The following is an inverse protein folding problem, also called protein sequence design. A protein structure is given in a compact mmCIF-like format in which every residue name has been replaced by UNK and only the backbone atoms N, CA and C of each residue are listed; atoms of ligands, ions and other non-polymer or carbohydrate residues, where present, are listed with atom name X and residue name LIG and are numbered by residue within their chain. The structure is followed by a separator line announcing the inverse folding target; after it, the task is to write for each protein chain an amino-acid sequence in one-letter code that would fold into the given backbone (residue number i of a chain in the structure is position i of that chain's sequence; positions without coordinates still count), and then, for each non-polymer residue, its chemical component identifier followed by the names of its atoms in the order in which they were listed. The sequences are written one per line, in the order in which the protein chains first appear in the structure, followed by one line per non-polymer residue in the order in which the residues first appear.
data_IF_851609220149
#
_entry.id   IF_851609220149
#
_cell.length_a   1.000
_cell.length_b   1.000
_cell.length_c   1.000
_cell.angle_alpha   90.00
_cell.angle_beta   90.00
_cell.angle_gamma   90.00
#
_symmetry.space_group_name_H-M   'P 1'
#
loop_
_entity.id
_entity.type
_entity.pdbx_description
1 polymer ?
#
# COMPACT_ATOMS: atom_id res chain seq x y z
N UNK A 1 9.65 28.66 -0.32
CA UNK A 1 9.63 27.69 -0.30
C UNK A 1 11.15 26.81 0.62
N UNK A 2 11.33 25.91 0.58
CA UNK A 2 12.60 25.15 1.00
C UNK A 2 12.50 23.76 0.97
N UNK A 3 13.63 23.54 -0.37
CA UNK A 3 13.97 22.60 -0.49
C UNK A 3 14.80 21.66 -0.33
N UNK A 4 14.44 20.17 0.29
CA UNK A 4 15.18 19.67 1.46
C UNK A 4 15.79 18.20 0.44
N UNK A 5 16.74 17.85 0.13
CA UNK A 5 17.39 16.40 -0.65
C UNK A 5 17.99 15.29 0.74
N UNK A 6 17.63 14.00 0.26
CA UNK A 6 18.36 13.52 1.60
C UNK A 6 19.46 12.21 0.54
N UNK A 7 20.49 12.30 0.80
CA UNK A 7 22.08 11.84 0.16
C UNK A 7 21.78 10.63 -0.07
N UNK A 8 21.21 9.73 0.80
CA UNK A 8 21.55 8.05 0.78
C UNK A 8 19.99 7.86 -0.13
N UNK A 9 18.96 8.04 0.17
CA UNK A 9 17.76 7.68 -0.97
C UNK A 9 17.61 8.88 -1.97
N UNK A 10 18.10 10.03 -2.67
CA UNK A 10 18.14 10.72 -3.47
C UNK A 10 16.30 11.43 -3.63
N UNK A 11 16.28 11.59 -2.31
CA UNK A 11 14.35 12.06 -1.91
C UNK A 11 14.48 13.44 -2.28
N UNK A 12 13.75 14.18 -2.84
CA UNK A 12 13.01 15.27 -2.14
C UNK A 12 12.01 15.90 -2.19
N UNK A 13 12.03 16.85 -0.79
CA UNK A 13 10.78 17.28 0.08
C UNK A 13 11.05 19.08 -0.26
N UNK A 14 9.66 19.46 -0.58
CA UNK A 14 9.46 20.86 -0.49
C UNK A 14 8.66 21.39 1.03
N UNK A 15 8.87 22.34 1.38
CA UNK A 15 8.61 23.35 2.56
C UNK A 15 8.24 24.28 2.97
N UNK A 16 7.22 24.96 3.32
CA UNK A 16 6.97 26.14 3.88
C UNK A 16 7.71 26.84 5.00
N UNK A 17 7.76 28.45 4.62
CA UNK A 17 8.53 29.30 5.06
C UNK A 17 8.85 29.24 6.52
N UNK A 18 7.42 28.54 7.50
CA UNK A 18 6.89 28.48 8.23
C UNK A 18 6.66 27.34 9.25
N UNK A 19 7.08 26.13 8.57
CA UNK A 19 7.42 24.57 8.98
C UNK A 19 8.05 24.75 10.20
N UNK A 20 9.08 25.27 10.60
CA UNK A 20 10.12 25.30 11.46
C UNK A 20 10.34 23.77 12.28
N UNK A 21 9.37 23.41 12.97
CA UNK A 21 9.40 22.25 13.43
C UNK A 21 9.58 20.85 12.46
N UNK A 22 9.39 20.96 11.44
CA UNK A 22 8.95 20.04 10.77
C UNK A 22 10.38 20.18 9.63
N UNK A 23 10.96 20.84 9.39
CA UNK A 23 12.53 21.45 9.36
C UNK A 23 13.53 20.83 9.97
N UNK A 24 13.00 20.88 11.07
CA UNK A 24 14.41 19.91 12.70
C UNK A 24 13.69 18.69 12.28
N UNK A 25 12.42 18.01 12.10
CA UNK A 25 12.44 16.62 12.34
C UNK A 25 13.20 16.42 10.78
N UNK A 26 13.66 16.94 9.97
CA UNK A 26 13.80 16.62 8.33
C UNK A 26 15.28 16.63 8.33
N UNK A 27 15.89 17.28 9.09
CA UNK A 27 17.25 17.78 9.38
C UNK A 27 17.91 16.87 10.14
N UNK A 28 17.19 16.04 11.20
CA UNK A 28 17.36 14.89 12.07
C UNK A 28 17.34 13.81 11.50
N UNK A 29 16.24 13.84 10.48
CA UNK A 29 16.03 12.52 9.82
C UNK A 29 17.65 12.31 8.45
N UNK A 30 18.26 13.55 8.43
CA UNK A 30 19.31 13.23 7.43
C UNK A 30 18.98 13.69 6.03
N UNK A 31 17.77 14.83 6.22
CA UNK A 31 17.84 15.64 4.92
C UNK A 31 18.53 17.07 5.16
N UNK A 32 19.15 18.04 3.95
CA UNK A 32 20.04 18.87 3.71
C UNK A 32 19.30 19.79 2.68
N UNK A 33 19.03 20.82 3.06
CA UNK A 33 18.90 22.11 2.59
C UNK A 33 19.80 22.60 1.54
N UNK A 34 19.10 22.09 0.01
CA UNK A 34 19.93 22.66 -1.02
C UNK A 34 19.36 21.90 -1.87
N UNK A 35 19.78 21.83 -3.28
CA UNK A 35 19.22 20.99 -4.67
C UNK A 35 20.36 19.78 -4.73
N UNK A 36 19.18 19.37 -4.84
CA UNK A 36 19.99 17.70 -5.49
C UNK A 36 21.07 17.81 -6.63
N UNK A 37 22.24 17.72 -6.42
CA UNK A 37 23.03 17.27 -7.51
C UNK A 37 22.71 16.87 -8.96
N UNK A 38 22.85 17.95 -9.99
CA UNK A 38 22.23 17.93 -11.00
C UNK A 38 22.31 16.49 -11.52
N UNK A 39 21.42 15.73 -11.81
CA UNK A 39 21.58 13.96 -12.32
C UNK A 39 22.50 14.19 -13.50
N UNK A 40 23.61 13.58 -13.56
CA UNK A 40 24.69 13.68 -14.78
C UNK A 40 23.44 13.02 -15.63
N UNK A 41 23.82 14.00 -17.32
CA UNK A 41 22.80 13.72 -18.06
C UNK A 41 23.07 12.18 -18.45
N UNK A 42 22.29 11.56 -18.71
CA UNK A 42 22.04 10.04 -19.12
C UNK A 42 23.08 10.10 -20.57
N UNK A 43 23.96 8.77 -20.37
CA UNK A 43 24.84 8.89 -21.41
C UNK A 43 23.78 8.17 -22.51
N UNK A 44 23.88 9.57 -23.73
CA UNK A 44 23.50 9.20 -25.04
C UNK A 44 23.08 7.75 -25.07
N UNK A 45 21.51 7.22 -25.38
CA UNK A 45 21.58 5.82 -26.18
C UNK A 45 22.13 5.43 -26.74
N UNK A 46 23.12 4.46 -26.75
CA UNK A 46 23.91 3.32 -27.55
C UNK A 46 23.01 3.05 -28.61
N UNK A 47 22.63 3.84 -29.70
CA UNK A 47 22.55 3.55 -30.97
C UNK A 47 23.06 1.88 -31.24
N UNK A 48 22.67 0.94 -30.72
CA UNK A 48 22.60 -0.58 -31.19
C UNK A 48 20.94 -0.73 -31.74
N UNK A 49 20.76 -0.74 -32.87
CA UNK A 49 20.08 -0.96 -34.18
C UNK A 49 20.30 -2.14 -34.53
N UNK A 50 19.78 -3.25 -33.24
CA UNK A 50 19.53 -4.63 -34.20
C UNK A 50 18.02 -4.26 -34.66
N UNK A 51 17.65 -3.62 -35.15
CA UNK A 51 16.09 -3.88 -35.70
C UNK A 51 15.62 -5.53 -36.00
N UNK A 52 15.06 -5.85 -35.18
CA UNK A 52 14.16 -6.77 -35.45
C UNK A 52 13.59 -6.54 -36.86
N UNK A 53 13.25 -7.60 -37.76
CA UNK A 53 13.11 -7.02 -39.32
C UNK A 53 11.57 -7.44 -38.90
N UNK A 54 10.31 -6.57 -39.54
CA UNK A 54 9.25 -5.99 -39.80
C UNK A 54 8.76 -7.53 -40.30
N UNK A 55 8.34 -8.62 -39.10
CA UNK A 55 7.64 -9.56 -40.67
C UNK A 55 6.35 -9.23 -41.15
N UNK A 56 6.46 -8.80 -42.37
CA UNK A 56 5.33 -8.36 -43.06
C UNK A 56 5.29 -9.63 -43.76
N UNK A 57 3.95 -10.24 -43.50
CA UNK A 57 3.47 -11.18 -44.66
C UNK A 57 3.94 -12.66 -44.38
N UNK A 58 2.78 -13.29 -43.69
CA UNK A 58 2.64 -14.49 -44.35
C UNK A 58 1.26 -15.01 -44.09
N UNK A 59 0.34 -15.84 -44.98
CA UNK A 59 -1.12 -16.12 -44.62
C UNK A 59 -1.55 -16.65 -43.23
N UNK A 60 -2.81 -16.92 -42.86
CA UNK A 60 -3.42 -17.44 -42.03
C UNK A 60 -3.60 -18.91 -42.77
N UNK A 61 -2.99 -19.66 -43.11
CA UNK A 61 -3.45 -21.13 -43.11
C UNK A 61 -3.38 -21.79 -41.79
N UNK A 62 -5.05 -21.28 -41.84
CA UNK A 62 -5.96 -22.62 -40.56
C UNK A 62 -5.88 -24.14 -41.42
N UNK A 63 -5.17 -24.71 -40.85
CA UNK A 63 -5.38 -26.44 -40.48
C UNK A 63 -4.49 -26.90 -39.78
N UNK A 64 -4.56 -27.51 -38.38
CA UNK A 64 -4.06 -28.77 -37.99
C UNK A 64 -3.87 -28.98 -36.51
N UNK A 65 -5.17 -29.47 -35.83
CA UNK A 65 -4.71 -30.26 -34.69
C UNK A 65 -3.99 -29.85 -33.77
N UNK A 66 -5.37 -29.48 -32.80
CA UNK A 66 -5.44 -30.64 -31.30
C UNK A 66 -4.32 -29.79 -30.00
N UNK A 67 -4.08 -28.95 -30.02
CA UNK A 67 -3.14 -28.09 -28.39
C UNK A 67 -4.21 -27.43 -28.05
N UNK A 68 -5.62 -27.79 -27.73
CA UNK A 68 -6.42 -26.61 -26.48
C UNK A 68 -4.87 -26.23 -25.78
N UNK A 69 -4.99 -24.94 -25.06
CA UNK A 69 -3.68 -24.63 -24.11
C UNK A 69 -3.97 -25.13 -22.82
N UNK A 70 -3.62 -26.03 -22.78
CA UNK A 70 -4.04 -26.40 -21.18
C UNK A 70 -3.73 -25.88 -20.03
N UNK A 71 -4.55 -25.13 -19.66
CA UNK A 71 -4.67 -24.44 -18.56
C UNK A 71 -4.50 -24.96 -17.30
N UNK A 72 -2.66 -24.16 -16.86
CA UNK A 72 -2.36 -25.20 -15.74
C UNK A 72 -3.52 -25.30 -14.50
N UNK A 73 -4.03 -26.54 -13.97
CA UNK A 73 -4.54 -26.42 -13.09
C UNK A 73 -4.26 -25.92 -11.71
N UNK A 74 -3.91 -24.76 -11.44
CA UNK A 74 -3.17 -23.89 -10.27
C UNK A 74 -4.11 -24.68 -9.02
N UNK A 75 -3.58 -24.90 -8.00
CA UNK A 75 -3.76 -25.64 -6.72
C UNK A 75 -4.60 -24.51 -6.11
N UNK A 76 -6.17 -25.12 -5.27
CA UNK A 76 -7.05 -24.32 -5.49
C UNK A 76 -6.23 -22.97 -4.34
N UNK A 77 -6.61 -21.85 -4.81
CA UNK A 77 -5.93 -20.98 -4.10
C UNK A 77 -6.81 -21.14 -2.62
N UNK A 78 -6.87 -21.08 -1.26
CA UNK A 78 -7.80 -20.98 -0.30
C UNK A 78 -7.76 -19.54 -0.28
N UNK A 79 -9.39 -19.30 -0.71
CA UNK A 79 -9.43 -18.15 -0.48
C UNK A 79 -9.37 -17.51 0.63
N UNK A 80 -8.33 -16.66 0.91
CA UNK A 80 -8.39 -15.83 1.85
C UNK A 80 -9.56 -15.66 2.69
N UNK A 81 -9.76 -16.31 3.72
CA UNK A 81 -11.47 -15.95 4.10
C UNK A 81 -11.68 -14.66 4.25
N UNK A 82 -12.45 -13.90 2.94
CA UNK A 82 -12.88 -12.15 3.07
C UNK A 82 -13.64 -12.54 4.71
N UNK A 83 -12.84 -12.33 5.27
CA UNK A 83 -13.79 -11.94 6.98
C UNK A 83 -14.05 -10.84 6.60
N UNK A 84 -15.44 -10.79 6.65
CA UNK A 84 -16.88 -10.08 6.47
C UNK A 84 -16.67 -8.96 7.55
N UNK A 85 -15.63 -8.37 7.39
CA UNK A 85 -15.22 -7.69 8.66
C UNK A 85 -15.98 -5.92 7.69
N UNK A 86 -16.74 -5.21 8.45
CA UNK A 86 -17.39 -4.20 7.65
C UNK A 86 -16.51 -2.92 8.02
N UNK A 87 -15.31 -2.73 8.71
CA UNK A 87 -14.08 -2.21 8.85
C UNK A 87 -13.02 -2.49 7.65
N UNK A 88 -13.01 -3.37 7.04
CA UNK A 88 -12.33 -3.78 6.05
C UNK A 88 -11.73 -2.96 4.94
N UNK A 89 -12.94 -2.22 5.15
CA UNK A 89 -12.56 -0.98 3.51
C UNK A 89 -12.10 0.62 4.53
N UNK A 90 -12.80 0.73 5.50
CA UNK A 90 -12.38 1.68 6.38
C UNK A 90 -10.55 1.87 6.41
N UNK A 91 -10.58 2.99 6.19
CA UNK A 91 -8.71 3.48 6.28
C UNK A 91 -8.36 3.42 7.61
N UNK A 92 -6.83 3.18 7.50
CA UNK A 92 -6.22 3.15 9.32
C UNK A 92 -6.25 4.13 10.10
N UNK A 93 -6.49 4.99 9.28
CA UNK A 93 -7.02 6.44 10.51
C UNK A 93 -8.11 6.49 11.28
N UNK A 94 -9.57 5.88 10.61
CA UNK A 94 -10.83 5.77 10.56
C UNK A 94 -10.54 4.79 11.33
N UNK A 95 -10.11 3.62 11.29
CA UNK A 95 -10.36 2.85 12.28
C UNK A 95 -9.38 3.24 13.79
N UNK A 96 -8.44 3.64 13.84
CA UNK A 96 -7.74 4.67 15.39
C UNK A 96 -9.45 5.57 15.83
N UNK A 97 -9.91 6.46 14.44
CA UNK A 97 -10.48 7.22 15.30
C UNK A 97 -11.98 6.22 16.38
N UNK A 98 -12.06 5.25 15.43
CA UNK A 98 -13.49 4.57 15.70
C UNK A 98 -12.74 3.68 17.45
N UNK A 99 -11.52 3.46 17.34
CA UNK A 99 -11.49 2.98 18.63
C UNK A 99 -11.32 4.04 19.76
N UNK A 100 -10.83 5.18 19.06
CA UNK A 100 -10.82 6.49 20.14
C UNK A 100 -12.05 6.45 21.08
N UNK A 101 -13.24 6.61 19.46
CA UNK A 101 -14.54 7.07 19.76
C UNK A 101 -15.51 5.70 20.77
N UNK A 102 -14.84 4.76 20.83
CA UNK A 102 -15.63 3.76 21.39
C UNK A 102 -14.38 3.07 22.92
N UNK A 103 -13.87 4.42 23.05
CA UNK A 103 -12.92 4.38 24.27
C UNK A 103 -11.89 2.59 23.99
N UNK A 104 -11.73 1.75 22.87
CA UNK A 104 -11.07 0.57 22.69
C UNK A 104 -9.62 1.00 22.41
N UNK A 105 -8.64 0.90 23.74
CA UNK A 105 -7.21 0.63 23.70
C UNK A 105 -6.40 -0.39 22.61
N UNK A 106 -5.99 0.26 21.57
CA UNK A 106 -5.07 -0.69 20.65
C UNK A 106 -3.84 -0.85 21.48
N UNK A 107 -3.65 -2.14 21.51
CA UNK A 107 -2.03 -2.27 21.46
C UNK A 107 -0.91 -2.64 20.62
N UNK A 108 0.36 -2.08 21.17
CA UNK A 108 1.04 -1.57 20.13
C UNK A 108 1.55 -2.57 19.34
N UNK A 109 1.73 -3.94 19.72
CA UNK A 109 1.83 -5.54 18.94
C UNK A 109 0.74 -4.91 17.84
N UNK A 110 -0.66 -4.58 17.79
CA UNK A 110 -1.52 -4.51 16.45
C UNK A 110 -1.11 -3.37 15.66
N UNK A 111 -0.23 -3.16 14.52
CA UNK A 111 0.13 -2.45 13.55
C UNK A 111 -0.93 -2.51 12.52
N UNK A 112 -1.24 -3.71 11.62
CA UNK A 112 -2.29 -3.92 10.63
C UNK A 112 -3.53 -3.40 10.61
N UNK A 113 -3.81 -3.11 9.24
CA UNK A 113 -5.17 -2.49 9.27
C UNK A 113 -6.14 -3.24 9.67
N UNK A 114 -6.03 -4.89 8.93
CA UNK A 114 -6.45 -6.11 8.96
C UNK A 114 -6.81 -6.67 10.38
N UNK A 115 -5.75 -6.37 11.32
CA UNK A 115 -5.74 -6.97 12.63
C UNK A 115 -6.51 -5.90 13.87
N UNK A 116 -6.29 -4.52 13.33
CA UNK A 116 -6.92 -3.20 13.97
C UNK A 116 -8.38 -3.52 13.44
N UNK A 117 -8.98 -3.77 12.82
CA UNK A 117 -10.90 -4.11 12.29
C UNK A 117 -11.47 -5.60 13.00
N UNK A 118 -9.99 -6.25 12.95
CA UNK A 118 -10.80 -7.52 13.47
C UNK A 118 -10.97 -7.21 14.95
N UNK A 119 -10.25 -6.28 15.68
CA UNK A 119 -9.73 -6.54 17.27
C UNK A 119 -10.92 -5.44 17.68
N UNK A 120 -11.90 -4.27 16.56
CA UNK A 120 -12.79 -3.07 16.53
C UNK A 120 -13.97 -4.46 16.47
N UNK A 121 -14.17 -4.70 15.64
CA UNK A 121 -15.24 -6.30 15.20
C UNK A 121 -15.46 -6.62 16.78
N UNK A 122 -14.68 -7.73 17.43
CA UNK A 122 -14.92 -8.01 18.36
C UNK A 122 -15.28 -7.93 19.80
N UNK A 123 -14.73 -6.26 19.84
CA UNK A 123 -14.86 -5.56 21.10
C UNK A 123 -15.99 -5.34 20.72
N UNK A 124 -16.64 -4.47 19.49
CA UNK A 124 -17.96 -3.57 19.41
C UNK A 124 -19.21 -4.63 19.27
N UNK A 125 -18.75 -5.88 18.95
CA UNK A 125 -19.95 -6.82 18.92
C UNK A 125 -20.47 -7.75 20.28
N UNK A 126 -19.10 -7.47 21.48
CA UNK A 126 -19.21 -7.74 22.48
C UNK A 126 -19.69 -6.91 23.99
N UNK A 127 -20.22 -5.24 23.10
CA UNK A 127 -21.15 -4.13 23.59
C UNK A 127 -22.25 -4.47 23.71
N UNK A 128 -22.86 -5.21 22.47
CA UNK A 128 -24.60 -4.93 21.64
C UNK A 128 -24.89 -6.50 22.76
N UNK A 129 -24.25 -6.93 23.67
CA UNK A 129 -24.69 -8.77 24.04
C UNK A 129 -25.16 -8.43 25.47
N UNK A 130 -24.62 -6.88 26.16
CA UNK A 130 -24.64 -6.53 28.11
C UNK A 130 -26.25 -5.85 28.28
N UNK A 131 -27.41 -6.84 27.39
CA UNK A 131 -28.40 -6.16 27.28
C UNK A 131 -29.62 -7.33 27.73
N UNK A 132 -29.57 -8.36 28.44
CA UNK A 132 -30.30 -9.72 28.31
C UNK A 132 -30.35 -10.20 29.62
N UNK A 133 -30.00 -9.65 30.91
CA UNK A 133 -30.27 -10.22 31.97
C UNK A 133 -30.29 -8.96 33.36
N UNK A 134 -32.12 -8.45 33.20
CA UNK A 134 -32.45 -7.97 34.49
C UNK A 134 -33.72 -8.44 34.37
N UNK A 135 -34.26 -9.83 34.94
CA UNK A 135 -35.37 -10.16 35.02
C UNK A 135 -35.10 -11.20 36.24
N UNK A 136 -35.64 -10.84 37.50
CA UNK A 136 -35.92 -11.85 38.34
C UNK A 136 -35.44 -11.35 40.08
N UNK A 137 -35.81 -10.53 40.69
CA UNK A 137 -36.17 -10.39 41.78
C UNK A 137 -38.02 -10.31 42.38
#
# INVERSE_FOLDING_TARGET
MISLYHPKSKAVRKLEEGDELRLRLLKRAGFRVGELPPKGKAPPPEENEEMLPSTEGEEAESAGEGKEPVLAKHAPVKALQEDDNPFGEKSMKELRAIAKENEIVIPYAVRTKKAIAALLHSKLDSVDDEGADDEGD
#
